data_IF_725350898563
#
_entry.id   IF_725350898563
#
_cell.length_a   1.000
_cell.length_b   1.000
_cell.length_c   1.000
_cell.angle_alpha   90.00
_cell.angle_beta   90.00
_cell.angle_gamma   90.00
#
_symmetry.space_group_name_H-M   'P 1'
#
loop_
_entity.id
_entity.type
_entity.pdbx_description
1 polymer ?
#
# COMPACT_ATOMS: atom_id res chain seq x y z
N UNK A 1 12.95 -23.12 15.39
CA UNK A 1 12.03 -22.38 14.90
C UNK A 1 13.13 -21.78 14.00
N UNK A 2 12.51 -21.34 12.49
CA UNK A 2 13.57 -20.70 11.89
C UNK A 2 13.94 -19.14 11.86
N UNK A 3 14.88 -19.34 11.95
CA UNK A 3 15.37 -17.31 12.22
C UNK A 3 14.61 -16.22 11.09
N UNK A 4 13.52 -15.76 10.98
CA UNK A 4 12.92 -14.90 10.15
C UNK A 4 13.69 -13.64 10.12
N UNK A 5 14.58 -12.91 9.14
CA UNK A 5 14.66 -11.74 9.22
C UNK A 5 13.60 -11.25 8.36
N UNK A 6 13.78 -9.56 8.40
CA UNK A 6 12.70 -8.73 7.79
C UNK A 6 13.69 -7.86 7.42
N UNK A 7 13.67 -7.27 5.96
CA UNK A 7 14.69 -5.96 5.60
C UNK A 7 13.64 -5.00 4.67
N UNK A 8 13.66 -3.82 4.44
CA UNK A 8 12.72 -3.17 3.79
C UNK A 8 13.36 -1.77 3.41
N UNK A 9 12.77 -1.21 1.88
CA UNK A 9 13.16 -0.04 1.68
C UNK A 9 11.84 0.64 1.41
N UNK A 10 11.19 1.80 1.79
CA UNK A 10 10.03 2.40 1.86
C UNK A 10 10.41 4.07 1.19
N UNK A 11 9.86 4.40 0.02
CA UNK A 11 9.98 6.16 -0.26
C UNK A 11 8.65 6.12 -0.58
N UNK A 12 8.61 7.76 -0.91
CA UNK A 12 7.64 8.49 -1.49
C UNK A 12 8.38 9.48 -2.07
N UNK A 13 7.93 9.92 -3.56
CA UNK A 13 8.09 10.90 -3.96
C UNK A 13 7.25 12.39 -4.84
N UNK A 14 7.17 13.05 -4.58
CA UNK A 14 5.71 14.03 -5.38
C UNK A 14 5.54 13.91 -6.56
N UNK A 15 6.77 13.73 -7.56
CA UNK A 15 6.60 13.38 -9.03
C UNK A 15 6.86 14.87 -9.29
N UNK A 16 5.21 14.98 -9.87
CA UNK A 16 5.37 16.66 -11.18
C UNK A 16 3.99 17.46 -10.28
N UNK A 17 3.12 17.20 -9.08
CA UNK A 17 2.31 17.43 -8.44
C UNK A 17 2.77 18.65 -7.58
N UNK A 18 1.64 19.15 -6.86
CA UNK A 18 2.50 20.33 -6.28
C UNK A 18 2.43 19.50 -4.87
N UNK A 19 1.74 19.00 -3.99
CA UNK A 19 1.43 18.05 -2.99
C UNK A 19 1.84 16.44 -3.05
N UNK A 20 2.37 16.13 -1.51
CA UNK A 20 2.47 14.46 -1.59
C UNK A 20 0.96 14.48 -1.48
N UNK A 21 0.13 13.50 -1.68
CA UNK A 21 -1.12 13.01 -0.66
C UNK A 21 -0.50 11.60 -0.18
N UNK A 22 0.38 11.11 -0.89
CA UNK A 22 0.51 9.33 -0.75
C UNK A 22 1.11 9.59 0.91
N UNK A 23 0.59 8.58 1.62
CA UNK A 23 1.27 7.75 2.79
C UNK A 23 1.69 6.85 3.00
N UNK A 24 2.55 6.22 3.81
CA UNK A 24 3.31 4.72 4.12
C UNK A 24 3.59 4.29 5.60
N UNK A 25 3.38 3.07 5.49
CA UNK A 25 3.94 2.45 6.87
C UNK A 25 5.00 1.59 6.76
N UNK A 26 6.57 1.33 7.49
CA UNK A 26 6.98 1.10 7.25
C UNK A 26 7.62 0.69 8.60
N UNK A 27 7.49 -1.16 8.73
CA UNK A 27 7.20 -1.89 10.21
C UNK A 27 6.73 -0.79 11.32
N UNK A 28 5.61 -1.16 11.29
CA UNK A 28 4.78 -0.26 12.27
C UNK A 28 4.76 0.90 12.94
N UNK A 29 5.48 2.05 11.92
CA UNK A 29 5.85 3.45 11.83
C UNK A 29 5.18 3.89 10.80
N UNK A 30 4.55 5.25 10.84
CA UNK A 30 4.34 5.98 9.88
C UNK A 30 5.45 7.24 9.87
N UNK A 31 5.50 6.88 8.87
CA UNK A 31 7.03 8.31 9.04
C UNK A 31 6.22 9.43 8.67
N UNK A 32 6.47 11.19 9.10
CA UNK A 32 5.60 12.07 9.23
C UNK A 32 5.89 12.37 7.27
N UNK A 33 5.22 12.17 6.31
CA UNK A 33 5.42 12.63 5.19
C UNK A 33 4.58 13.65 4.85
N UNK A 34 3.18 13.85 5.94
CA UNK A 34 2.90 15.12 4.95
C UNK A 34 3.00 16.42 4.68
N UNK A 35 4.31 16.58 5.64
CA UNK A 35 5.05 18.30 5.49
C UNK A 35 6.35 17.61 4.46
N UNK A 36 6.97 16.51 4.14
CA UNK A 36 8.23 15.90 3.80
C UNK A 36 7.54 15.24 1.93
N UNK A 37 7.36 16.53 1.04
CA UNK A 37 7.51 16.07 -0.37
C UNK A 37 8.20 14.35 -1.48
N UNK A 38 9.30 14.50 -0.06
CA UNK A 38 10.17 13.39 -0.52
C UNK A 38 10.61 12.65 1.25
N UNK A 39 10.32 11.45 0.76
CA UNK A 39 10.56 10.64 1.65
C UNK A 39 11.62 9.26 1.45
N UNK A 40 12.84 8.78 2.05
CA UNK A 40 12.89 6.86 1.93
C UNK A 40 13.68 6.93 3.18
N UNK A 41 13.52 5.55 3.21
CA UNK A 41 13.84 4.86 4.33
C UNK A 41 14.36 3.34 4.21
N UNK A 42 15.47 2.68 4.85
CA UNK A 42 15.69 1.17 4.30
C UNK A 42 16.28 0.85 5.49
N UNK A 43 16.46 -0.28 5.42
CA UNK A 43 16.97 -0.88 6.88
C UNK A 43 16.38 -2.44 7.28
N UNK A 44 16.59 -2.90 8.18
CA UNK A 44 16.49 -4.55 8.95
C UNK A 44 15.17 -3.92 10.16
N UNK A 45 13.76 -4.88 10.02
CA UNK A 45 12.93 -4.70 11.31
C UNK A 45 14.08 -5.59 12.21
N UNK A 46 13.79 -4.90 13.22
CA UNK A 46 14.17 -5.86 14.85
C UNK A 46 13.16 -6.81 14.62
N UNK A 47 13.30 -7.46 15.58
CA UNK A 47 12.24 -9.32 15.91
C UNK A 47 11.32 -8.87 16.26
N UNK A 48 10.30 -9.36 15.60
CA UNK A 48 8.77 -9.23 16.40
C UNK A 48 7.71 -10.36 15.61
N UNK A 49 6.70 -10.52 16.91
CA UNK A 49 5.88 -11.40 16.47
C UNK A 49 4.91 -10.75 15.02
N UNK A 50 5.06 -9.74 14.68
CA UNK A 50 3.90 -8.98 13.36
C UNK A 50 4.48 -7.95 13.23
N UNK A 51 5.10 -8.21 11.61
CA UNK A 51 5.74 -7.01 11.14
C UNK A 51 4.27 -5.93 10.59
N UNK A 52 4.32 -4.83 10.21
CA UNK A 52 2.67 -4.16 9.73
C UNK A 52 3.77 -3.20 7.99
N UNK A 53 3.33 -3.23 7.13
CA UNK A 53 3.96 -2.51 6.02
C UNK A 53 1.80 -2.17 5.53
N UNK A 54 2.29 -0.60 5.06
CA UNK A 54 1.17 0.04 3.97
C UNK A 54 1.91 1.22 3.28
N UNK A 55 0.86 1.55 2.15
CA UNK A 55 0.36 2.16 1.58
C UNK A 55 -0.87 2.81 1.54
N UNK A 56 -0.65 4.35 1.17
CA UNK A 56 -2.13 4.91 1.13
C UNK A 56 -1.82 5.92 0.15
N UNK A 57 -2.62 6.37 -0.91
CA UNK A 57 -2.96 7.15 -2.05
C UNK A 57 -4.16 8.17 -1.74
N UNK A 58 -4.06 9.22 -1.61
CA UNK A 58 -4.84 10.26 -1.29
C UNK A 58 -5.58 10.81 -2.68
N UNK A 59 -6.90 10.26 -2.42
CA UNK A 59 -7.76 10.47 -3.53
C UNK A 59 -8.29 11.79 -3.55
N UNK A 60 -8.98 12.43 -5.16
CA UNK A 60 -9.51 13.52 -4.88
C UNK A 60 -9.04 15.38 -4.52
N UNK A 61 -8.90 15.86 -5.88
CA UNK A 61 -7.79 16.99 -5.51
C UNK A 61 -7.59 18.36 -4.95
N UNK A 62 -8.69 18.18 -3.21
CA UNK A 62 -9.68 18.95 -2.65
C UNK A 62 -9.00 19.18 -1.60
N UNK A 63 -7.17 19.10 -1.34
CA UNK A 63 -6.76 19.71 -0.18
C UNK A 63 -6.39 18.86 0.91
N UNK A 64 -7.54 18.07 1.11
CA UNK A 64 -8.04 17.31 2.39
C UNK A 64 -7.18 15.96 2.48
N UNK A 65 -7.26 15.15 0.72
CA UNK A 65 -6.43 13.82 0.53
C UNK A 65 -5.72 13.82 1.16
N UNK A 66 -4.45 14.67 1.27
CA UNK A 66 -3.40 14.17 2.25
C UNK A 66 -3.19 14.13 3.65
N UNK A 67 -4.52 14.71 4.31
CA UNK A 67 -4.53 14.82 5.77
C UNK A 67 -5.50 13.00 5.91
N UNK A 68 -6.25 12.86 5.03
CA UNK A 68 -7.12 12.04 5.26
C UNK A 68 -6.36 10.42 4.98
N UNK A 69 -5.00 10.63 3.86
CA UNK A 69 -3.97 9.34 3.87
C UNK A 69 -3.26 9.25 5.44
N UNK A 70 -2.91 10.54 5.74
CA UNK A 70 -2.33 10.51 6.54
C UNK A 70 -2.34 10.17 7.98
N UNK A 71 -3.77 10.72 8.53
CA UNK A 71 -4.78 10.00 9.85
C UNK A 71 -4.95 8.91 9.39
N UNK A 72 -5.20 7.83 8.57
CA UNK A 72 -5.19 6.69 8.11
C UNK A 72 -3.86 5.75 8.87
N UNK A 73 -2.85 6.27 8.31
CA UNK A 73 -1.46 5.42 8.62
C UNK A 73 -1.09 5.80 9.99
N UNK A 74 -1.52 7.02 10.70
CA UNK A 74 -1.89 7.19 12.21
C UNK A 74 -2.49 6.13 12.90
N UNK A 75 -4.05 6.13 12.31
CA UNK A 75 -4.55 4.67 13.07
C UNK A 75 -4.40 3.75 13.09
N UNK A 76 -3.97 3.17 11.62
CA UNK A 76 -3.50 1.86 11.34
C UNK A 76 -2.14 1.94 12.79
N UNK A 77 -0.98 2.50 12.70
CA UNK A 77 0.09 2.32 13.79
C UNK A 77 -0.37 2.80 15.42
N UNK A 78 -1.46 3.46 15.56
CA UNK A 78 -2.07 3.31 17.01
C UNK A 78 -2.07 2.35 17.13
N UNK A 79 -3.37 1.58 16.21
CA UNK A 79 -4.05 0.08 16.49
C UNK A 79 -2.87 -0.64 16.94
N UNK A 80 -1.61 -0.93 15.75
CA UNK A 80 -1.04 -1.67 15.86
C UNK A 80 -0.20 -1.71 17.01
N UNK A 81 -0.14 -0.70 17.61
CA UNK A 81 0.82 -0.78 19.21
C UNK A 81 -0.08 -1.30 20.37
N UNK A 82 -1.58 -1.76 19.88
CA UNK A 82 -1.78 -2.42 20.91
C UNK A 82 -1.96 -3.33 21.08
N UNK A 83 -2.62 -4.74 21.49
CA UNK A 83 -2.95 -6.03 21.28
C UNK A 83 -3.27 -6.54 20.12
N UNK A 84 -2.33 -6.88 19.15
CA UNK A 84 -2.46 -7.71 18.03
C UNK A 84 -3.37 -9.18 18.07
N UNK A 85 -4.88 -9.40 17.74
CA UNK A 85 -5.25 -10.18 17.75
C UNK A 85 -4.38 -12.06 16.74
N UNK A 86 -4.65 -12.84 17.96
CA UNK A 86 -3.89 -14.35 17.88
C UNK A 86 -4.28 -14.87 16.04
N UNK A 87 -5.65 -14.22 16.23
CA UNK A 87 -6.24 -15.47 14.89
C UNK A 87 -6.89 -14.60 13.99
N UNK A 88 -7.08 -13.36 13.87
CA UNK A 88 -7.73 -12.78 12.76
C UNK A 88 -7.05 -11.69 12.28
N UNK A 89 -5.83 -11.38 11.79
CA UNK A 89 -5.31 -10.00 11.65
C UNK A 89 -6.38 -9.63 10.33
N UNK A 90 -6.51 -10.38 9.41
CA UNK A 90 -7.60 -9.34 8.19
C UNK A 90 -8.52 -8.90 8.44
N UNK A 91 -9.53 -9.51 9.77
CA UNK A 91 -10.89 -8.61 10.62
C UNK A 91 -9.96 -7.35 11.55
N UNK A 92 -8.56 -7.23 11.85
CA UNK A 92 -8.37 -6.88 12.69
C UNK A 92 -7.68 -4.91 11.91
N UNK A 93 -7.21 -5.34 10.64
CA UNK A 93 -7.49 -4.38 9.59
C UNK A 93 -8.38 -3.79 9.18
N UNK A 94 -9.83 -4.93 9.01
CA UNK A 94 -10.73 -4.10 8.27
C UNK A 94 -11.62 -2.94 9.37
N UNK A 95 -11.32 -3.39 10.36
CA UNK A 95 -12.11 -3.03 11.16
C UNK A 95 -11.32 -1.63 11.23
N UNK A 96 -10.03 -1.67 11.67
CA UNK A 96 -9.04 -0.50 11.63
C UNK A 96 -9.49 0.49 10.97
N UNK A 97 -9.52 0.17 9.34
CA UNK A 97 -10.06 0.75 8.00
C UNK A 97 -11.56 1.75 8.07
N UNK A 98 -12.42 0.70 9.15
CA UNK A 98 -13.72 1.58 8.77
C UNK A 98 -13.98 2.80 10.21
N UNK A 99 -12.78 2.29 11.00
CA UNK A 99 -12.24 3.78 11.73
C UNK A 99 -11.77 5.02 11.22
N UNK A 100 -11.07 4.22 10.11
CA UNK A 100 -10.41 5.43 9.29
C UNK A 100 -11.14 5.83 8.45
N UNK A 101 -12.23 5.55 7.46
CA UNK A 101 -13.11 5.68 6.90
C UNK A 101 -14.43 6.84 7.71
N UNK A 102 -14.59 6.36 8.72
CA UNK A 102 -15.71 7.49 9.51
C UNK A 102 -14.51 8.76 10.29
N UNK A 103 -13.24 8.43 10.28
CA UNK A 103 -12.48 9.72 10.82
C UNK A 103 -12.35 10.49 9.18
N UNK A 104 -12.08 10.12 8.56
CA UNK A 104 -11.76 10.35 7.02
C UNK A 104 -13.09 11.14 6.36
N UNK A 105 -14.25 10.95 6.43
CA UNK A 105 -15.74 11.54 6.32
C UNK A 105 -15.86 12.56 7.10
N UNK A 106 -15.32 12.16 8.24
CA UNK A 106 -15.43 13.62 9.06
C UNK A 106 -14.30 14.86 8.74
N UNK A 107 -13.28 13.97 8.28
CA UNK A 107 -12.09 15.80 7.87
C UNK A 107 -13.02 16.21 6.55
N UNK A 108 -13.36 15.50 5.75
CA UNK A 108 -14.38 16.05 4.24
C UNK A 108 -15.34 16.51 4.72
N UNK A 109 -15.96 16.33 5.82
CA UNK A 109 -17.17 16.93 5.54
C UNK A 109 -16.59 18.32 7.02
N UNK A 110 -15.67 18.76 7.85
CA UNK A 110 -15.32 19.65 8.49
C UNK A 110 -14.34 20.33 6.84
N UNK A 111 -13.87 20.67 6.15
CA UNK A 111 -13.22 20.74 5.25
C UNK A 111 -14.61 21.38 3.87
N UNK A 112 -15.40 20.85 3.44
CA UNK A 112 -16.85 21.21 2.94
C UNK A 112 -16.06 20.31 1.59
N UNK A 113 -15.60 19.54 1.28
CA UNK A 113 -14.71 18.34 0.52
C UNK A 113 -15.85 16.95 0.50
N UNK A 114 -14.66 16.52 -0.61
CA UNK A 114 -15.09 14.61 -0.39
C UNK A 114 -14.10 14.10 -0.51
N UNK A 115 -12.67 14.20 -0.47
CA UNK A 115 -11.34 13.74 -0.37
C UNK A 115 -11.79 11.61 0.42
N UNK A 116 -10.64 11.41 -0.02
CA UNK A 116 -10.84 9.98 0.51
C UNK A 116 -9.21 9.32 0.56
N UNK A 117 -8.93 8.03 0.42
CA UNK A 117 -7.12 7.22 0.31
C UNK A 117 -7.72 6.43 0.09
N UNK A 118 -6.87 5.32 -0.68
CA UNK A 118 -6.58 4.12 -1.09
C UNK A 118 -5.98 3.68 0.75
N UNK A 119 -5.56 2.64 0.36
CA UNK A 119 -4.96 1.47 1.51
C UNK A 119 -4.63 -0.11 1.39
N UNK A 120 -3.26 -0.19 1.71
CA UNK A 120 -2.85 -1.40 0.61
C UNK A 120 -2.31 -1.84 1.81
N UNK A 121 -2.73 -2.85 2.87
CA UNK A 121 -1.89 -3.03 4.01
C UNK A 121 -1.29 -4.70 4.18
N UNK A 122 0.17 -4.75 4.53
CA UNK A 122 0.40 -6.48 4.76
C UNK A 122 0.98 -6.30 6.03
N UNK A 123 0.70 -7.63 6.69
CA UNK A 123 1.34 -8.12 7.60
C UNK A 123 1.49 -9.15 7.78
N UNK A 124 2.80 -9.45 7.98
CA UNK A 124 3.32 -10.75 8.18
C UNK A 124 3.82 -11.28 9.51
N UNK A 125 3.26 -12.45 10.23
CA UNK A 125 3.34 -12.96 11.23
C UNK A 125 4.04 -14.26 11.03
N UNK A 126 5.37 -14.77 11.74
CA UNK A 126 6.49 -15.92 10.86
C UNK A 126 6.24 -15.89 9.87
N UNK A 127 6.18 -16.61 8.85
CA UNK A 127 5.83 -17.07 7.24
C UNK A 127 4.15 -16.42 6.81
N UNK A 128 3.76 -16.29 7.64
CA UNK A 128 1.88 -16.11 6.89
C UNK A 128 2.45 -14.97 6.76
N UNK A 129 1.86 -14.42 5.64
CA UNK A 129 1.34 -12.77 4.62
C UNK A 129 -0.25 -12.23 5.07
N UNK A 130 -0.21 -11.66 5.60
CA UNK A 130 -1.76 -11.17 5.64
C UNK A 130 -2.01 -9.68 4.71
N UNK A 131 -2.36 -9.78 3.20
CA UNK A 131 -2.85 -8.65 2.82
C UNK A 131 -4.42 -8.43 2.68
N UNK A 132 -4.76 -6.94 3.13
CA UNK A 132 -5.85 -6.44 2.81
C UNK A 132 -6.13 -4.98 1.97
N UNK A 133 -6.50 -4.83 1.09
CA UNK A 133 -6.82 -3.75 -0.24
C UNK A 133 -7.89 -2.99 -0.12
N UNK A 134 -7.87 -1.97 -0.33
CA UNK A 134 -8.73 -1.13 -0.30
C UNK A 134 -8.80 0.00 -1.08
N UNK A 135 -9.22 -0.01 -2.25
CA UNK A 135 -8.24 1.28 -3.71
C UNK A 135 -7.62 -0.18 -4.77
N UNK A 136 -7.11 0.90 -5.29
CA UNK A 136 -6.01 0.78 -6.32
C UNK A 136 -4.85 0.68 -6.47
N UNK A 137 -3.97 1.14 -5.55
CA UNK A 137 -3.10 0.82 -4.87
C UNK A 137 -2.79 -1.13 -4.74
N UNK A 138 -1.53 -0.99 -5.26
CA UNK A 138 -1.40 -2.66 -5.92
C UNK A 138 -0.45 -3.36 -4.80
N UNK A 139 -0.59 -4.54 -4.34
CA UNK A 139 0.87 -5.36 -3.66
C UNK A 139 1.10 -6.23 -4.60
N UNK A 140 2.47 -6.72 -4.73
CA UNK A 140 2.86 -7.88 -5.30
C UNK A 140 3.90 -8.78 -4.77
N UNK A 141 3.67 -10.04 -5.09
CA UNK A 141 4.99 -10.75 -4.67
C UNK A 141 6.13 -11.04 -5.86
N UNK A 142 7.45 -11.13 -5.42
CA UNK A 142 8.24 -11.68 -6.30
C UNK A 142 8.68 -12.90 -5.83
N UNK A 143 8.44 -13.60 -6.55
CA UNK A 143 9.17 -14.82 -5.98
C UNK A 143 10.10 -15.80 -6.84
N UNK A 144 10.94 -16.61 -6.48
CA UNK A 144 12.28 -17.12 -7.31
C UNK A 144 12.02 -17.66 -8.63
N UNK A 145 10.68 -17.30 -9.13
CA UNK A 145 10.81 -17.75 -10.69
C UNK A 145 10.57 -16.67 -11.58
N UNK A 146 11.08 -15.69 -10.47
CA UNK A 146 11.45 -14.28 -11.62
C UNK A 146 10.21 -13.00 -11.51
N UNK A 147 8.82 -13.69 -11.45
CA UNK A 147 8.10 -13.17 -11.94
C UNK A 147 7.07 -12.08 -10.56
N UNK A 148 6.54 -11.27 -11.08
CA UNK A 148 5.34 -10.28 -9.75
C UNK A 148 4.69 -10.21 -9.93
N UNK A 149 4.13 -11.27 -8.95
CA UNK A 149 2.56 -11.94 -8.75
C UNK A 149 1.14 -10.98 -8.20
N UNK A 150 0.80 -10.76 -8.82
CA UNK A 150 -0.74 -9.22 -7.79
C UNK A 150 -1.31 -10.08 -6.77
N UNK A 151 -1.21 -9.73 -5.73
CA UNK A 151 -1.80 -10.22 -4.87
C UNK A 151 -3.08 -9.55 -4.11
N UNK A 152 -2.96 -8.22 -4.75
CA UNK A 152 -4.30 -7.07 -4.81
C UNK A 152 -5.41 -7.68 -5.95
N UNK A 153 -6.85 -7.11 -6.08
CA UNK A 153 -7.20 -7.06 -6.89
C UNK A 153 -7.98 -5.01 -6.68
N UNK A 154 -7.41 -4.71 -7.42
CA UNK A 154 -8.13 -3.23 -7.52
C UNK A 154 -9.00 -2.87 -7.50
N UNK A 155 -9.71 -1.92 -6.95
CA UNK A 155 -10.87 -1.27 -6.75
C UNK A 155 -11.22 -0.22 -7.98
N UNK A 156 -10.82 -0.17 -9.17
CA UNK A 156 -11.32 0.62 -10.26
C UNK A 156 -12.13 -0.34 -11.22
N UNK A 157 -12.70 0.60 -12.35
CA UNK A 157 -13.19 0.78 -13.44
C UNK A 157 -12.89 -1.02 -14.51
N UNK A 158 -11.92 -0.75 -14.60
CA UNK A 158 -11.38 -1.55 -15.18
C UNK A 158 -10.89 -2.97 -14.32
N UNK A 159 -10.21 -3.32 -13.59
CA UNK A 159 -10.54 -4.55 -12.94
C UNK A 159 -11.63 -5.01 -12.68
N UNK A 160 -13.02 -4.20 -12.43
CA UNK A 160 -14.15 -4.50 -12.38
C UNK A 160 -15.01 -5.41 -13.77
N UNK A 161 -14.09 -4.23 -14.91
CA UNK A 161 -14.82 -4.78 -15.92
C UNK A 161 -14.05 -6.20 -16.37
N UNK A 162 -13.03 -6.98 -16.18
CA UNK A 162 -12.46 -8.18 -16.23
C UNK A 162 -13.04 -8.91 -15.60
N UNK A 163 -13.33 -8.63 -14.16
CA UNK A 163 -13.71 -9.84 -13.47
C UNK A 163 -15.23 -9.63 -13.63
N UNK A 164 -15.67 -8.88 -14.54
CA UNK A 164 -17.71 -9.27 -15.45
C UNK A 164 -17.15 -9.68 -16.68
N UNK A 165 -15.78 -9.86 -17.30
CA UNK A 165 -15.31 -10.43 -18.06
C UNK A 165 -15.72 -9.53 -19.55
N UNK A 166 -16.03 -7.88 -19.46
CA UNK A 166 -16.58 -6.94 -20.00
C UNK A 166 -15.38 -6.30 -20.38
N UNK A 167 -15.30 -5.98 -21.98
CA UNK A 167 -13.67 -5.14 -22.67
C UNK A 167 -13.57 -4.05 -21.43
N UNK A 168 -12.53 -3.66 -21.10
CA UNK A 168 -12.55 -1.67 -20.45
C UNK A 168 -12.10 -1.09 -21.36
N UNK A 169 -12.63 0.30 -21.25
CA UNK A 169 -12.76 1.43 -22.18
C UNK A 169 -11.01 2.15 -21.57
N UNK A 170 -10.07 2.68 -22.92
CA UNK A 170 -9.44 3.51 -22.24
C UNK A 170 -10.10 4.79 -21.33
N UNK A 171 -9.23 4.79 -19.62
CA UNK A 171 -9.72 5.42 -18.87
C UNK A 171 -9.94 4.90 -17.29
N UNK A 172 -10.59 3.60 -18.01
CA UNK A 172 -11.34 2.65 -16.46
C UNK A 172 -10.37 2.61 -15.56
N UNK A 173 -9.17 2.29 -16.05
CA UNK A 173 -8.18 2.36 -14.65
C UNK A 173 -7.91 3.58 -13.85
N UNK A 174 -8.67 4.95 -14.54
CA UNK A 174 -8.57 5.88 -13.75
C UNK A 174 -10.00 6.32 -12.87
N UNK A 175 -10.48 5.40 -12.59
CA UNK A 175 -12.26 5.45 -12.40
C UNK A 175 -11.91 4.41 -10.41
N UNK A 176 -11.77 5.19 -9.85
CA UNK A 176 -11.83 4.42 -8.85
C UNK A 176 -13.19 3.94 -7.88
N UNK A 177 -13.66 2.70 -7.94
CA UNK A 177 -15.21 2.60 -7.41
C UNK A 177 -14.99 2.56 -5.71
N UNK A 178 -14.00 2.21 -4.86
CA UNK A 178 -13.94 2.25 -3.37
C UNK A 178 -12.40 2.45 -3.08
N UNK A 179 -12.40 3.39 -1.72
CA UNK A 179 -11.33 4.03 -1.27
C UNK A 179 -12.05 4.10 0.58
N UNK A 180 -10.71 4.58 1.18
CA UNK A 180 -11.56 4.84 2.18
C UNK A 180 -11.97 6.28 2.83
N UNK A 181 -13.12 6.45 3.14
CA UNK A 181 -13.67 7.79 2.98
C UNK A 181 -14.56 8.11 1.47
N UNK A 182 -14.09 7.22 0.52
CA UNK A 182 -14.71 7.04 -0.63
C UNK A 182 -15.74 6.32 -0.85
N UNK A 183 -16.72 6.28 -1.51
CA UNK A 183 -17.99 5.55 -1.99
C UNK A 183 -18.79 5.07 -0.86
N UNK A 184 -19.90 4.51 -1.29
CA UNK A 184 -20.90 3.98 -0.72
C UNK A 184 -20.61 2.84 0.42
N UNK A 185 -20.04 1.99 0.27
CA UNK A 185 -19.60 0.59 0.93
C UNK A 185 -18.49 0.95 2.10
N UNK A 186 -18.63 0.49 3.10
CA UNK A 186 -17.79 0.76 4.33
C UNK A 186 -16.17 -0.55 4.00
N UNK A 187 -14.99 0.03 4.27
CA UNK A 187 -13.86 -0.64 3.81
C UNK A 187 -14.11 -2.38 4.53
N UNK A 188 -14.52 -2.49 5.13
CA UNK A 188 -14.52 -4.02 5.80
C UNK A 188 -15.70 -4.77 4.73
N UNK A 189 -15.82 -4.39 4.37
CA UNK A 189 -17.09 -4.35 3.17
C UNK A 189 -16.72 -4.75 1.95
N UNK A 190 -15.58 -3.72 1.18
CA UNK A 190 -14.99 -3.33 -0.16
C UNK A 190 -13.77 -3.81 -0.59
N UNK A 191 -13.02 -4.58 1.13
CA UNK A 191 -11.82 -4.83 1.02
C UNK A 191 -11.20 -6.24 0.46
N UNK A 192 -10.49 -6.44 -0.48
CA UNK A 192 -10.07 -7.35 -0.93
C UNK A 192 -8.70 -8.16 0.20
N UNK A 193 -9.01 -9.47 0.69
CA UNK A 193 -8.40 -10.31 1.61
C UNK A 193 -7.39 -11.21 0.36
N UNK A 194 -6.15 -11.07 0.51
CA UNK A 194 -5.13 -12.33 0.50
C UNK A 194 -4.92 -13.10 1.85
N UNK A 195 -4.05 -14.08 1.58
CA UNK A 195 -3.45 -14.70 2.31
C UNK A 195 -2.89 -15.55 1.87
N UNK A 196 -1.33 -15.69 1.90
CA UNK A 196 -0.56 -16.63 1.61
C UNK A 196 0.84 -17.13 3.00
N UNK A 197 1.66 -17.85 2.41
CA UNK A 197 2.90 -18.15 2.90
C UNK A 197 3.96 -17.37 2.19
N UNK A 198 5.38 -16.95 2.73
CA UNK A 198 5.89 -16.31 2.16
C UNK A 198 7.38 -17.12 2.43
N UNK A 199 7.96 -17.60 1.50
CA UNK A 199 8.92 -18.50 1.38
C UNK A 199 10.52 -17.64 1.33
N UNK A 200 11.86 -18.21 1.72
CA UNK A 200 13.29 -17.92 1.81
C UNK A 200 13.32 -17.01 0.08
N UNK A 201 13.77 -16.03 0.34
CA UNK A 201 13.61 -15.20 -0.81
C UNK A 201 12.84 -14.17 -1.72
N UNK A 202 11.86 -14.61 -1.51
CA UNK A 202 10.43 -13.66 -1.40
C UNK A 202 10.65 -12.40 -1.33
N UNK A 203 9.92 -10.91 -1.86
CA UNK A 203 9.78 -9.79 -2.24
C UNK A 203 8.44 -9.44 -2.37
N UNK A 204 8.25 -9.09 -1.11
CA UNK A 204 6.72 -8.06 -1.34
C UNK A 204 7.09 -6.60 -1.61
N UNK A 205 5.84 -5.87 -2.95
CA UNK A 205 5.84 -4.81 -3.13
C UNK A 205 4.50 -4.12 -2.84
N UNK A 206 4.26 -3.38 -2.05
CA UNK A 206 3.54 -2.52 -1.86
C UNK A 206 3.47 -1.14 -2.71
N UNK A 207 3.15 -1.21 -3.54
CA UNK A 207 2.99 0.85 -4.06
C UNK A 207 1.69 1.59 -4.63
N UNK A 208 1.49 2.58 -4.55
CA UNK A 208 0.89 3.18 -5.16
C UNK A 208 0.61 3.44 -7.08
N UNK A 209 -0.60 3.41 -7.75
CA UNK A 209 -0.53 3.96 -9.31
C UNK A 209 0.26 4.76 -9.72
N UNK A 210 0.87 5.59 -8.85
CA UNK A 210 1.91 6.58 -9.54
C UNK A 210 3.57 5.52 -9.64
N UNK A 211 3.58 4.41 -9.58
CA UNK A 211 4.64 3.39 -9.40
C UNK A 211 4.52 2.68 -10.93
N UNK A 212 2.61 1.73 -11.00
CA UNK A 212 2.54 1.33 -12.13
C UNK A 212 1.90 2.02 -13.08
N UNK A 213 2.02 3.16 -13.08
CA UNK A 213 1.55 4.15 -13.97
C UNK A 213 2.74 4.17 -14.83
N UNK A 214 4.01 4.83 -14.43
CA UNK A 214 5.59 4.46 -14.70
C UNK A 214 5.91 3.41 -15.50
N UNK A 215 5.66 2.63 -14.78
CA UNK A 215 6.87 0.71 -15.41
C UNK A 215 5.20 -0.03 -15.12
N UNK A 216 6.02 -0.87 -16.19
CA UNK A 216 5.58 -2.37 -16.25
C UNK A 216 5.44 -3.25 -15.40
N UNK A 217 5.13 -4.20 -14.92
CA UNK A 217 5.25 -5.55 -14.00
C UNK A 217 6.17 -5.95 -13.79
N UNK A 218 7.12 -6.16 -15.23
CA UNK A 218 7.94 -6.76 -15.50
C UNK A 218 9.69 -5.81 -15.20
N UNK A 219 9.61 -4.43 -15.66
CA UNK A 219 10.14 -3.67 -15.30
C UNK A 219 11.07 -3.22 -13.71
N UNK A 220 9.71 -3.56 -13.05
CA UNK A 220 9.23 -4.01 -11.61
C UNK A 220 10.54 -4.71 -11.16
N UNK A 221 10.04 -6.32 -11.65
CA UNK A 221 10.57 -7.23 -10.73
C UNK A 221 11.94 -6.99 -11.48
N UNK A 222 12.46 -7.24 -12.69
CA UNK A 222 13.95 -6.91 -13.39
C UNK A 222 14.42 -5.77 -12.70
N UNK A 223 14.15 -4.48 -11.80
CA UNK A 223 14.51 -3.68 -11.07
C UNK A 223 14.78 -3.93 -10.09
N UNK A 224 14.10 -4.28 -8.94
CA UNK A 224 13.88 -5.63 -7.73
C UNK A 224 15.28 -6.54 -7.83
N UNK A 225 14.99 -7.13 -8.72
CA UNK A 225 16.05 -7.90 -9.08
C UNK A 225 17.47 -7.92 -8.82
N UNK A 226 17.85 -6.71 -9.20
CA UNK A 226 19.00 -6.11 -9.78
C UNK A 226 19.23 -5.49 -8.62
N UNK A 227 18.90 -5.70 -7.28
CA UNK A 227 18.65 -4.28 -6.36
C UNK A 227 18.46 -3.38 -6.11
N UNK A 228 17.54 -2.68 -6.88
CA UNK A 228 17.34 -1.29 -6.93
C UNK A 228 15.80 -1.01 -5.89
N UNK A 229 16.04 -0.19 -5.13
CA UNK A 229 14.96 0.24 -3.66
C UNK A 229 14.57 0.72 -4.29
N UNK A 230 13.37 0.64 -3.24
CA UNK A 230 12.33 1.68 -3.54
C UNK A 230 12.41 3.35 -3.77
N UNK A 231 13.51 3.97 -3.20
CA UNK A 231 13.84 5.46 -3.23
C UNK A 231 14.03 5.03 -4.92
N UNK A 232 15.06 4.72 -5.30
CA UNK A 232 15.08 4.43 -6.96
C UNK A 232 14.47 4.26 -7.95
N UNK A 233 12.82 3.36 -7.49
CA UNK A 233 11.89 3.09 -8.25
C UNK A 233 10.80 4.50 -8.03
N UNK A 234 10.47 5.09 -6.83
CA UNK A 234 10.06 6.52 -6.77
C UNK A 234 10.51 7.20 -7.29
N UNK A 235 11.78 7.61 -7.39
CA UNK A 235 12.34 8.24 -8.20
C UNK A 235 12.44 8.92 -9.37
N UNK A 236 12.39 7.57 -9.90
CA UNK A 236 12.39 7.29 -11.45
C UNK A 236 11.03 7.22 -11.77
N UNK A 237 10.07 6.86 -11.19
CA UNK A 237 8.77 6.84 -11.37
C UNK A 237 7.88 8.34 -11.49
N UNK A 238 8.64 9.52 -10.26
CA UNK A 238 8.75 10.78 -10.97
C UNK A 238 9.02 11.77 -11.38
N UNK A 239 9.90 10.88 -12.46
CA UNK A 239 10.35 11.21 -13.78
C UNK A 239 9.85 11.60 -14.85
N UNK A 240 8.96 11.15 -15.23
CA UNK A 240 8.23 10.69 -16.56
C UNK A 240 6.90 11.83 -16.64
N UNK A 241 6.72 11.92 -17.26
CA UNK A 241 5.63 13.08 -18.17
C UNK A 241 4.30 12.76 -17.16
N UNK A 242 3.60 14.15 -16.42
CA UNK A 242 2.78 13.84 -15.71
C UNK A 242 3.16 13.03 -14.72
N UNK A 243 4.05 12.83 -14.02
CA UNK A 243 3.99 12.39 -13.41
C UNK A 243 3.30 12.39 -11.56
N UNK A 244 2.38 11.19 -11.23
CA UNK A 244 1.68 11.05 -10.08
C UNK A 244 2.64 11.31 -8.68
N UNK A 245 1.93 11.46 -7.23
CA UNK A 245 3.08 11.56 -5.80
C UNK A 245 3.29 9.16 -6.46
N UNK A 246 4.21 9.12 -6.07
CA UNK A 246 4.87 8.10 -6.17
C UNK A 246 5.58 6.97 -5.21
N UNK A 247 4.64 5.89 -4.30
CA UNK A 247 4.75 5.54 -2.97
C UNK A 247 5.20 4.25 -3.41
N UNK A 248 6.37 3.49 -2.58
CA UNK A 248 6.39 2.27 -2.77
C UNK A 248 7.17 1.88 -1.37
N UNK A 249 7.22 0.52 -1.07
CA UNK A 249 7.50 -0.19 0.19
C UNK A 249 7.53 -1.61 -0.61
N UNK A 250 9.29 -2.03 -0.46
CA UNK A 250 9.93 -3.51 -0.67
C UNK A 250 10.12 -4.07 0.62
N UNK A 251 9.85 -4.96 0.82
CA UNK A 251 10.14 -6.07 2.06
C UNK A 251 10.47 -7.37 1.59
N UNK A 252 11.69 -7.48 1.68
CA UNK A 252 12.82 -8.77 1.50
C UNK A 252 12.59 -9.80 2.61
N UNK A 253 12.23 -10.76 2.52
CA UNK A 253 11.83 -12.01 3.78
C UNK A 253 12.65 -12.89 3.50
N UNK A 254 13.39 -13.37 4.71
CA UNK A 254 14.09 -14.70 4.83
C UNK A 254 14.03 -15.35 5.52
N UNK A 255 13.95 -17.07 5.17
CA UNK A 255 13.32 -17.84 6.38
C UNK A 255 14.84 -18.76 6.32
N UNK A 256 15.74 -18.71 7.55
CA UNK A 256 16.81 -19.74 7.51
C UNK A 256 16.62 -20.80 8.84
N UNK A 257 16.66 -21.84 8.50
CA UNK A 257 16.47 -23.30 8.94
C UNK A 257 17.94 -23.17 9.91
N UNK A 258 17.84 -23.07 11.73
CA UNK A 258 18.29 -23.07 12.60
C UNK A 258 19.29 -24.07 12.59
#
# INVERSE_FOLDING_TARGET
MDQITVSFSGATFIGKRKNNQDNLIIDGAAPFVSRQMNFSLGGQCPPRPVYLFAVCDGIGGLGDSAEISRATVELLCEAFTGVMPETDLAGWVRETLDAADDNARRISAACGTSGGTTATVALIRGNECVLVNVGDSPAFVLQSDGILHELSIRHNMESYKKIAGVAPAPGDERILLYGVGAGEAKPSRAAHVAKGTLNDGDILLLCTDGVTNAFTEEELAGAILRGVDARQITFSAGQVDHADNATAVIVHFSSRPQ
#
